data_IF_498301725345
#
_entry.id   IF_498301725345
#
_cell.length_a   1.000
_cell.length_b   1.000
_cell.length_c   1.000
_cell.angle_alpha   90.00
_cell.angle_beta   90.00
_cell.angle_gamma   90.00
#
_symmetry.space_group_name_H-M   'P 1'
#
loop_
_entity.id
_entity.type
_entity.pdbx_description
1 polymer ?
#
# COMPACT_ATOMS: atom_id res chain seq x y z
N UNK A 1 -8.71 30.92 31.44
CA UNK A 1 -7.60 30.68 31.50
C UNK A 1 -7.02 29.70 32.89
N UNK A 2 -7.65 30.22 33.47
CA UNK A 2 -6.93 29.60 35.08
C UNK A 2 -7.53 28.06 35.40
N UNK A 3 -8.52 27.80 35.26
CA UNK A 3 -8.99 26.76 35.02
C UNK A 3 -8.11 25.31 34.36
N UNK A 4 -7.97 25.54 33.14
CA UNK A 4 -6.74 25.24 32.17
C UNK A 4 -5.44 25.31 33.33
N UNK A 5 -5.21 26.13 33.70
CA UNK A 5 -3.74 26.09 34.48
C UNK A 5 -3.96 25.34 35.75
N UNK A 6 -4.99 24.95 36.60
CA UNK A 6 -4.96 24.23 37.40
C UNK A 6 -4.83 22.82 37.23
N UNK A 7 -5.96 22.51 36.32
CA UNK A 7 -6.27 21.03 35.29
C UNK A 7 -4.58 20.49 34.77
N UNK A 8 -3.93 21.94 34.58
CA UNK A 8 -2.27 21.34 33.84
C UNK A 8 -1.40 20.94 35.18
N UNK A 9 -1.53 21.65 36.39
CA UNK A 9 -0.79 21.55 37.40
C UNK A 9 -1.29 20.08 38.31
N UNK A 10 -2.47 19.66 37.81
CA UNK A 10 -3.00 18.89 38.38
C UNK A 10 -2.70 17.38 38.01
N UNK A 11 -2.40 17.09 36.62
CA UNK A 11 -1.52 15.94 35.89
C UNK A 11 0.44 15.90 36.42
N UNK A 12 0.63 16.95 36.52
CA UNK A 12 1.89 16.91 37.19
C UNK A 12 2.01 16.45 38.76
N UNK A 13 1.37 16.32 39.75
CA UNK A 13 1.29 16.16 40.66
C UNK A 13 1.36 14.77 40.86
N UNK A 14 2.09 14.73 42.62
CA UNK A 14 2.60 13.16 42.38
C UNK A 14 1.15 12.32 42.77
N UNK A 15 0.72 10.79 42.85
CA UNK A 15 -0.41 10.32 42.98
C UNK A 15 -0.19 10.46 44.39
N UNK A 16 -1.22 10.67 45.64
CA UNK A 16 -1.09 10.27 46.97
C UNK A 16 -1.76 9.12 47.37
N UNK A 17 -2.36 8.43 45.98
CA UNK A 17 -2.96 7.18 46.77
C UNK A 17 -3.07 5.68 45.57
N UNK A 18 -1.82 5.88 45.09
CA UNK A 18 -1.07 5.07 43.83
C UNK A 18 0.23 5.15 44.16
N UNK A 19 1.15 3.96 44.62
CA UNK A 19 2.11 3.65 44.63
C UNK A 19 3.07 3.72 42.97
N UNK A 20 4.33 4.64 43.06
CA UNK A 20 5.08 4.56 41.60
C UNK A 20 4.93 3.22 41.26
N UNK A 21 5.38 2.04 41.64
CA UNK A 21 4.94 1.10 40.98
C UNK A 21 3.76 0.93 40.58
N UNK A 22 2.21 0.80 41.28
CA UNK A 22 1.22 0.74 40.35
C UNK A 22 0.82 1.75 39.46
N UNK A 23 1.76 2.68 39.18
CA UNK A 23 1.45 4.10 38.07
C UNK A 23 2.44 3.66 36.70
N UNK A 24 3.63 3.17 37.47
CA UNK A 24 4.47 2.23 36.13
C UNK A 24 3.70 1.27 35.27
N UNK A 25 3.15 0.14 36.19
CA UNK A 25 2.48 -0.89 35.80
C UNK A 25 1.66 -0.94 35.04
N UNK A 26 0.10 0.19 35.21
CA UNK A 26 -0.48 0.94 34.81
C UNK A 26 0.02 1.04 33.40
N UNK A 27 0.91 2.45 33.31
CA UNK A 27 1.34 3.11 32.36
C UNK A 27 2.29 2.10 31.10
N UNK A 28 3.07 0.87 31.58
CA UNK A 28 3.27 -0.27 31.02
C UNK A 28 1.74 -1.27 30.36
N UNK A 29 0.98 -1.15 31.13
CA UNK A 29 0.20 -2.08 30.55
C UNK A 29 -0.54 -1.61 29.33
N UNK A 30 -0.74 -0.09 29.67
CA UNK A 30 -1.57 0.91 28.26
C UNK A 30 -0.92 0.87 27.38
N UNK A 31 0.71 1.08 27.26
CA UNK A 31 1.07 1.33 26.54
C UNK A 31 1.77 -0.28 25.43
N UNK A 32 1.42 -1.01 26.07
CA UNK A 32 1.40 -2.54 25.67
C UNK A 32 0.00 -2.99 24.76
N UNK A 33 -0.83 -2.55 25.36
CA UNK A 33 -2.61 -2.78 24.62
C UNK A 33 -2.29 -1.77 23.30
N UNK A 34 -1.78 -0.44 23.69
CA UNK A 34 -1.91 0.57 22.54
C UNK A 34 -1.21 -0.35 21.82
N UNK A 35 -0.12 -0.57 21.18
CA UNK A 35 1.05 -1.07 20.50
C UNK A 35 0.83 -2.21 20.17
N UNK A 36 0.32 -3.29 20.87
CA UNK A 36 -0.87 -4.37 19.63
C UNK A 36 -1.95 -4.29 19.34
N UNK A 37 -2.96 -3.23 19.47
CA UNK A 37 -3.91 -3.20 19.06
C UNK A 37 -3.36 -2.28 17.87
N UNK A 38 -2.61 -1.28 17.92
CA UNK A 38 -1.75 -0.45 16.63
C UNK A 38 -1.73 -1.52 15.64
N UNK A 39 -0.75 -2.72 15.77
CA UNK A 39 0.02 -3.20 14.96
C UNK A 39 -0.91 -4.33 14.73
N UNK A 40 -2.20 -5.09 15.46
CA UNK A 40 -3.20 -5.76 14.86
C UNK A 40 -3.88 -5.02 13.75
N UNK A 41 -4.61 -3.81 14.24
CA UNK A 41 -5.45 -3.25 13.01
C UNK A 41 -4.61 -2.70 11.91
N UNK A 42 -3.10 -2.58 12.01
CA UNK A 42 -2.16 -2.07 10.54
C UNK A 42 -1.81 -3.56 9.81
N UNK A 43 -2.01 -4.49 10.73
CA UNK A 43 -2.32 -5.94 10.12
C UNK A 43 -3.18 -6.35 8.90
N UNK A 44 -4.29 -6.23 9.88
CA UNK A 44 -5.57 -6.50 9.03
C UNK A 44 -5.72 -5.37 8.08
N UNK A 45 -5.65 -4.00 8.38
CA UNK A 45 -5.93 -3.36 7.32
C UNK A 45 -4.74 -3.55 5.68
N UNK A 46 -3.89 -4.65 6.41
CA UNK A 46 -3.24 -4.65 4.90
C UNK A 46 -3.90 -6.14 4.62
N UNK A 47 -4.22 -7.12 5.20
CA UNK A 47 -4.88 -8.20 4.75
C UNK A 47 -5.64 -8.01 2.94
N UNK A 48 -5.32 -9.12 2.05
CA UNK A 48 -6.15 -9.39 1.19
C UNK A 48 -7.92 -9.03 1.06
N UNK A 49 -8.47 -9.86 2.68
CA UNK A 49 -9.53 -9.79 2.14
C UNK A 49 -10.18 -8.26 2.65
N UNK A 50 -9.35 -7.36 3.51
CA UNK A 50 -9.70 -6.10 3.83
C UNK A 50 -9.97 -4.88 2.68
N UNK A 51 -8.62 -5.43 1.57
CA UNK A 51 -8.33 -5.08 0.34
C UNK A 51 -9.67 -5.18 -0.50
N UNK A 52 -10.03 -6.21 -0.53
CA UNK A 52 -10.93 -6.89 -1.36
C UNK A 52 -12.83 -6.41 -1.03
N UNK A 53 -12.94 -6.07 -0.12
CA UNK A 53 -14.01 -5.65 0.92
C UNK A 53 -14.63 -4.04 -0.03
N UNK A 54 -13.49 -3.07 -0.75
CA UNK A 54 -13.44 -1.92 -0.69
C UNK A 54 -13.27 -1.45 -2.24
N UNK A 55 -12.54 -1.91 -3.23
CA UNK A 55 -11.91 -1.23 -4.51
C UNK A 55 -11.19 -1.96 -5.24
N UNK A 56 -12.39 -3.53 -5.01
CA UNK A 56 -12.30 -4.44 -6.09
C UNK A 56 -13.76 -4.34 -6.96
N UNK A 57 -13.45 -4.19 -8.04
CA UNK A 57 -14.23 -4.16 -9.05
C UNK A 57 -14.35 -5.40 -10.10
N UNK A 58 -15.42 -6.23 -9.44
CA UNK A 58 -15.47 -8.25 -10.19
C UNK A 58 -15.05 -7.58 -11.75
N UNK A 59 -14.54 -8.83 -12.33
CA UNK A 59 -13.70 -8.67 -13.28
C UNK A 59 -12.50 -7.58 -13.77
N UNK A 60 -12.07 -6.65 -13.34
CA UNK A 60 -11.31 -6.35 -13.81
C UNK A 60 -9.85 -6.13 -12.15
N UNK A 61 -10.05 -6.43 -11.21
CA UNK A 61 -8.75 -6.20 -10.04
C UNK A 61 -8.33 -7.14 -9.30
N UNK A 62 -9.41 -7.78 -8.25
CA UNK A 62 -9.47 -9.16 -7.42
C UNK A 62 -8.82 -9.93 -8.34
N UNK A 63 -9.65 -10.67 -9.80
CA UNK A 63 -9.39 -11.58 -10.71
C UNK A 63 -8.14 -11.62 -11.61
N UNK A 64 -8.00 -10.35 -11.94
CA UNK A 64 -7.07 -10.47 -12.84
C UNK A 64 -5.49 -10.17 -12.36
N UNK A 65 -5.86 -10.05 -10.76
CA UNK A 65 -4.46 -10.05 -9.87
C UNK A 65 -4.35 -11.54 -9.90
N UNK A 66 -4.72 -12.39 -9.77
CA UNK A 66 -5.44 -14.01 -9.43
C UNK A 66 -4.77 -13.95 -10.66
N UNK A 67 -4.92 -13.91 -12.08
CA UNK A 67 -4.13 -14.05 -13.10
C UNK A 67 -2.85 -14.51 -13.59
N UNK A 68 -2.59 -13.03 -12.37
CA UNK A 68 -1.14 -12.45 -12.94
C UNK A 68 0.54 -13.49 -12.29
N UNK A 69 1.27 -13.05 -13.08
CA UNK A 69 2.65 -14.02 -12.54
C UNK A 69 2.93 -13.82 -11.37
N UNK A 70 2.41 -12.24 -10.36
CA UNK A 70 2.29 -12.47 -8.87
C UNK A 70 2.01 -12.67 -8.01
N UNK A 71 0.84 -13.80 -8.52
CA UNK A 71 -0.47 -14.64 -7.45
C UNK A 71 0.01 -16.49 -8.62
N UNK A 72 0.17 -16.53 -9.72
CA UNK A 72 0.54 -17.92 -10.57
C UNK A 72 2.16 -17.70 -11.13
N UNK A 73 3.29 -18.12 -10.24
CA UNK A 73 4.28 -18.24 -10.45
C UNK A 73 4.91 -19.63 -10.08
N UNK A 74 6.00 -19.91 -10.52
CA UNK A 74 6.78 -21.22 -10.35
C UNK A 74 7.98 -21.62 -8.99
N UNK A 75 7.46 -20.06 -8.26
CA UNK A 75 8.51 -20.32 -6.88
C UNK A 75 7.63 -20.09 -5.62
N UNK A 76 6.03 -19.74 -6.01
CA UNK A 76 5.81 -19.91 -4.58
C UNK A 76 5.74 -18.90 -3.70
N UNK A 77 6.28 -17.83 -3.59
CA UNK A 77 6.48 -16.43 -3.70
C UNK A 77 5.03 -15.88 -3.99
N UNK A 78 4.41 -15.06 -3.54
CA UNK A 78 3.50 -14.72 -3.59
C UNK A 78 3.35 -12.92 -2.99
N UNK A 79 3.63 -12.25 -3.57
CA UNK A 79 3.09 -10.93 -3.18
C UNK A 79 1.60 -10.46 -2.43
N UNK A 80 1.46 -10.11 -1.79
CA UNK A 80 -0.38 -9.68 -1.58
C UNK A 80 -0.76 -8.10 -1.87
N UNK A 81 -1.61 -7.63 -1.98
CA UNK A 81 -1.68 -6.10 -2.51
C UNK A 81 -1.30 -5.02 -1.63
N UNK A 82 -0.96 -5.12 -0.38
CA UNK A 82 -0.64 -4.77 0.27
C UNK A 82 1.05 -4.54 0.22
N UNK A 83 1.69 -5.32 -0.01
CA UNK A 83 3.11 -5.48 -0.97
C UNK A 83 3.62 -4.31 -1.82
N UNK A 84 2.35 -4.32 -2.63
CA UNK A 84 2.29 -3.63 -3.88
C UNK A 84 2.11 -2.13 -3.64
N UNK A 85 0.80 -2.02 -2.69
CA UNK A 85 0.19 -1.16 -2.67
C UNK A 85 0.43 0.25 -1.36
N UNK A 86 1.15 -0.52 -0.41
CA UNK A 86 1.20 -0.08 0.80
C UNK A 86 3.06 0.03 0.92
N UNK A 87 3.57 0.78 1.22
CA UNK A 87 5.04 0.89 1.49
C UNK A 87 5.38 -0.02 2.91
N UNK A 88 6.72 -0.90 2.60
CA UNK A 88 6.86 -1.26 4.03
C UNK A 88 7.40 -1.04 5.62
N UNK A 89 8.31 0.45 5.36
CA UNK A 89 9.04 1.08 6.16
C UNK A 89 7.92 2.11 6.60
N UNK A 90 7.90 2.13 8.27
CA UNK A 90 7.08 2.51 8.73
C UNK A 90 6.95 4.16 7.98
N UNK A 91 7.54 4.95 7.82
CA UNK A 91 7.20 6.93 7.63
C UNK A 91 6.79 7.01 6.18
N UNK A 92 6.99 5.96 5.37
CA UNK A 92 5.96 5.91 4.22
C UNK A 92 4.94 4.83 3.94
N UNK A 93 5.01 4.17 5.14
CA UNK A 93 2.99 3.44 5.42
C UNK A 93 2.41 4.18 6.23
N UNK A 94 2.90 4.78 7.31
CA UNK A 94 1.80 6.03 7.80
C UNK A 94 1.69 6.75 6.53
N UNK A 95 2.43 7.56 5.93
CA UNK A 95 1.78 8.85 5.07
C UNK A 95 0.82 7.76 3.68
N UNK A 96 1.01 6.91 3.22
CA UNK A 96 -0.01 5.88 2.50
C UNK A 96 -1.06 6.34 2.97
N UNK A 97 -0.96 5.23 4.46
CA UNK A 97 -2.82 5.23 5.09
C UNK A 97 -3.36 6.55 5.51
N UNK A 98 -2.77 7.58 5.57
CA UNK A 98 -3.28 9.03 5.91
C UNK A 98 -3.70 9.39 4.68
N UNK A 99 -3.24 9.11 3.57
CA UNK A 99 -3.69 8.71 2.15
C UNK A 99 -5.01 8.19 2.02
N UNK A 100 -4.83 6.80 1.93
CA UNK A 100 -5.86 6.19 2.12
C UNK A 100 -6.87 6.00 2.87
N UNK A 101 -7.12 6.91 4.13
CA UNK A 101 -8.24 7.13 4.39
C UNK A 101 -9.36 7.81 3.48
N UNK A 102 -8.98 8.81 2.61
CA UNK A 102 -9.67 9.87 1.30
C UNK A 102 -10.09 8.21 0.75
N UNK A 103 -9.59 7.29 0.19
CA UNK A 103 -10.19 5.94 -0.67
C UNK A 103 -11.02 5.22 0.75
N UNK A 104 -11.03 5.68 1.38
CA UNK A 104 -12.05 4.66 2.63
C UNK A 104 -13.54 6.19 2.40
N UNK A 105 -13.24 7.31 2.78
CA UNK A 105 -13.98 8.48 2.77
C UNK A 105 -15.05 8.00 0.86
N UNK A 106 -13.79 7.56 -0.07
CA UNK A 106 -14.79 8.04 -1.34
C UNK A 106 -15.24 6.42 -1.66
N UNK A 107 -15.34 5.66 -0.77
CA UNK A 107 -15.91 3.99 -1.31
C UNK A 107 -16.88 4.55 -0.09
N UNK A 108 -17.45 4.71 1.13
CA UNK A 108 -18.56 5.31 1.93
C UNK A 108 -19.42 6.19 0.76
N UNK A 109 -18.86 7.05 0.27
CA UNK A 109 -19.62 7.65 -0.44
C UNK A 109 -19.83 7.31 -1.95
N UNK A 110 -19.70 5.74 -2.10
CA UNK A 110 -20.32 5.23 -3.28
C UNK A 110 -20.32 5.38 -4.67
N UNK A 111 -18.46 5.52 -4.88
CA UNK A 111 -18.38 6.30 -6.18
C UNK A 111 -17.31 5.59 -7.20
N UNK A 112 -16.74 4.06 -5.91
CA UNK A 112 -16.64 3.04 -7.09
C UNK A 112 -17.77 2.11 -6.88
N UNK A 113 -18.94 2.06 -6.59
CA UNK A 113 -19.94 0.63 -6.09
C UNK A 113 -20.34 0.04 -7.44
N UNK A 114 -20.40 0.42 -8.79
CA UNK A 114 -20.15 0.13 -10.13
C UNK A 114 -19.25 -0.04 -11.19
N UNK A 115 -19.54 -1.09 -11.73
CA UNK A 115 -18.51 -1.01 -12.96
C UNK A 115 -18.25 0.08 -13.28
N UNK A 116 -19.68 0.89 -13.66
CA UNK A 116 -19.84 2.56 -14.71
C UNK A 116 -18.69 3.49 -13.69
N UNK A 117 -19.22 3.85 -12.63
CA UNK A 117 -18.18 4.70 -11.87
C UNK A 117 -17.02 4.23 -11.56
N UNK A 118 -16.22 2.92 -11.93
CA UNK A 118 -15.07 2.45 -11.66
C UNK A 118 -14.41 2.66 -12.80
N UNK A 119 -14.76 2.47 -14.15
CA UNK A 119 -14.26 2.65 -15.27
C UNK A 119 -14.00 4.16 -15.88
N UNK A 120 -14.99 4.81 -15.19
CA UNK A 120 -15.05 6.27 -15.08
C UNK A 120 -13.65 6.68 -14.38
N UNK A 121 -12.95 6.11 -13.71
CA UNK A 121 -11.70 6.54 -12.60
C UNK A 121 -10.83 6.02 -13.08
N UNK A 122 -10.80 4.40 -13.39
CA UNK A 122 -9.67 3.76 -13.39
C UNK A 122 -8.30 4.07 -14.20
N UNK A 123 -8.42 5.61 -15.08
CA UNK A 123 -7.65 5.82 -15.53
C UNK A 123 -6.47 7.02 -14.42
N UNK A 124 -7.87 7.56 -13.94
CA UNK A 124 -7.25 8.36 -13.09
C UNK A 124 -6.15 7.85 -11.71
N UNK A 125 -7.18 6.63 -11.33
CA UNK A 125 -6.35 5.54 -10.46
C UNK A 125 -5.10 5.34 -10.49
N UNK A 126 -5.36 4.36 -12.13
CA UNK A 126 -4.22 3.88 -12.60
C UNK A 126 -2.87 4.73 -12.45
N UNK A 127 -2.76 6.16 -13.05
CA UNK A 127 -2.17 7.21 -13.22
C UNK A 127 -1.51 7.58 -12.09
N UNK A 128 -2.52 7.85 -10.47
CA UNK A 128 -2.32 8.12 -9.71
C UNK A 128 -0.81 7.02 -9.15
N UNK A 129 -0.92 5.95 -9.26
CA UNK A 129 -0.51 4.98 -8.74
C UNK A 129 0.94 4.74 -9.28
N UNK A 130 0.87 4.81 -10.45
CA UNK A 130 2.17 5.32 -11.52
C UNK A 130 2.93 5.93 -11.17
N UNK A 131 2.01 6.75 -10.77
CA UNK A 131 3.11 8.48 -10.52
C UNK A 131 3.62 8.22 -9.01
N UNK A 132 3.17 7.61 -8.17
CA UNK A 132 3.35 6.92 -6.68
C UNK A 132 4.75 6.12 -6.82
N UNK A 133 4.47 4.69 -7.75
CA UNK A 133 5.93 4.07 -7.82
C UNK A 133 6.69 4.46 -8.71
N UNK A 134 6.61 6.02 -9.56
CA UNK A 134 7.98 6.44 -10.49
C UNK A 134 8.31 7.32 -9.52
N UNK A 135 7.86 8.08 -8.50
CA UNK A 135 8.41 9.09 -7.22
C UNK A 135 9.11 8.26 -6.41
N UNK A 136 9.00 7.20 -6.24
CA UNK A 136 9.49 6.18 -5.11
C UNK A 136 10.55 5.29 -5.41
N UNK A 137 10.94 5.36 -7.20
CA UNK A 137 11.95 4.40 -7.64
C UNK A 137 11.12 3.01 -7.53
N UNK A 138 9.85 2.85 -7.69
CA UNK A 138 9.36 1.56 -7.24
C UNK A 138 10.30 0.51 -6.14
N UNK A 139 10.04 0.98 -5.04
CA UNK A 139 10.07 0.81 -3.65
C UNK A 139 9.58 -0.54 -3.58
N UNK A 140 8.84 -0.38 -3.59
CA UNK A 140 7.83 -2.05 -3.46
C UNK A 140 8.05 -3.09 -4.50
N UNK A 141 8.12 -2.51 -5.35
CA UNK A 141 8.58 -3.61 -6.32
C UNK A 141 10.38 -4.55 -5.96
N UNK A 142 11.07 -3.02 -5.67
CA UNK A 142 12.56 -3.54 -5.33
C UNK A 142 12.69 -4.07 -4.00
N UNK A 143 11.70 -4.20 -2.93
CA UNK A 143 11.41 -5.17 -1.76
C UNK A 143 11.50 -6.28 -1.95
N UNK A 144 10.91 -7.08 -2.83
CA UNK A 144 11.16 -8.27 -3.39
C UNK A 144 12.74 -8.63 -4.76
N UNK A 145 12.62 -7.74 -5.81
CA UNK A 145 12.97 -7.57 -6.83
C UNK A 145 14.30 -6.89 -6.42
N UNK A 146 15.04 -7.74 -5.79
CA UNK A 146 17.12 -6.92 -5.88
C UNK A 146 17.62 -7.00 -7.37
N UNK A 147 17.91 -5.94 -7.98
CA UNK A 147 18.73 -5.59 -9.18
C UNK A 147 19.49 -6.50 -9.96
N UNK A 148 20.31 -6.17 -8.27
CA UNK A 148 22.05 -6.75 -8.48
C UNK A 148 22.05 -8.46 -8.48
N UNK A 149 20.81 -9.03 -7.95
CA UNK A 149 20.90 -10.51 -7.95
C UNK A 149 20.38 -11.02 -8.87
N UNK A 150 19.69 -10.31 -9.85
CA UNK A 150 19.62 -10.46 -11.16
C UNK A 150 20.17 -11.69 -12.39
N UNK A 151 20.31 -12.51 -12.87
CA UNK A 151 20.85 -13.68 -13.73
C UNK A 151 20.23 -13.08 -14.79
N UNK A 152 20.98 -11.88 -15.76
CA UNK A 152 20.53 -11.52 -16.73
C UNK A 152 20.72 -12.80 -18.14
N UNK A 153 21.87 -13.24 -18.16
CA UNK A 153 21.66 -14.73 -18.91
C UNK A 153 20.57 -16.03 -18.83
N UNK A 154 19.98 -15.56 -17.98
CA UNK A 154 18.46 -16.24 -17.56
C UNK A 154 17.15 -15.88 -17.99
N UNK A 155 17.48 -14.55 -18.43
CA UNK A 155 16.87 -13.59 -19.32
C UNK A 155 16.39 -13.02 -20.57
N UNK A 156 15.12 -12.98 -21.40
CA UNK A 156 15.21 -12.96 -22.81
C UNK A 156 16.43 -11.57 -23.30
N UNK A 157 16.76 -12.49 -24.42
CA UNK A 157 17.54 -10.93 -25.00
C UNK A 157 16.77 -9.68 -24.79
N UNK A 158 15.95 -9.12 -25.01
CA UNK A 158 14.82 -8.31 -25.02
C UNK A 158 15.43 -7.37 -23.70
N UNK A 159 14.78 -8.48 -22.80
CA UNK A 159 14.96 -7.99 -20.87
C UNK A 159 16.39 -7.72 -20.74
N UNK A 160 17.32 -8.50 -21.11
CA UNK A 160 18.45 -8.37 -21.33
C UNK A 160 19.26 -6.89 -21.21
N UNK A 161 18.71 -6.63 -23.01
CA UNK A 161 19.31 -4.88 -23.26
C UNK A 161 18.90 -4.25 -22.58
N UNK A 162 17.38 -4.00 -22.44
CA UNK A 162 17.01 -2.90 -21.40
C UNK A 162 17.11 -3.19 -19.88
N UNK A 163 17.22 -4.29 -19.42
CA UNK A 163 18.00 -4.57 -17.76
C UNK A 163 19.34 -4.34 -17.44
N UNK A 164 19.79 -4.82 -18.38
CA UNK A 164 21.81 -4.29 -18.65
C UNK A 164 21.88 -2.42 -18.38
N UNK A 165 20.99 -1.69 -19.27
CA UNK A 165 20.99 -0.39 -19.24
C UNK A 165 20.03 -0.07 -18.12
N UNK A 166 19.48 -0.42 -17.35
CA UNK A 166 18.78 -0.03 -16.73
C UNK A 166 19.48 0.67 -15.67
N UNK A 167 20.63 0.47 -14.90
CA UNK A 167 21.49 1.18 -14.42
C UNK A 167 21.93 2.78 -14.64
N UNK A 168 22.20 2.71 -15.59
CA UNK A 168 21.77 4.02 -16.62
C UNK A 168 20.92 5.28 -16.52
N UNK A 169 19.95 4.70 -16.47
CA UNK A 169 18.95 5.10 -17.63
C UNK A 169 18.08 5.63 -16.89
N UNK A 170 18.39 5.63 -15.80
CA UNK A 170 17.39 6.81 -14.15
C UNK A 170 15.67 6.41 -14.46
N UNK A 171 15.49 4.99 -14.93
CA UNK A 171 14.48 4.08 -14.93
C UNK A 171 14.42 4.00 -14.27
N UNK A 172 12.87 3.97 -13.61
CA UNK A 172 11.72 2.98 -12.41
C UNK A 172 11.61 1.45 -12.86
N UNK A 173 10.82 0.79 -12.17
CA UNK A 173 10.31 -0.46 -12.54
C UNK A 173 8.96 -0.05 -13.42
N UNK A 174 8.33 0.56 -12.66
CA UNK A 174 7.37 1.09 -13.55
C UNK A 174 7.13 1.86 -14.45
N UNK A 175 8.59 1.99 -15.42
CA UNK A 175 8.12 2.72 -16.43
C UNK A 175 7.87 1.88 -17.66
N UNK A 176 8.67 0.53 -17.71
CA UNK A 176 8.31 -0.40 -18.55
C UNK A 176 7.34 -1.21 -18.29
N UNK A 177 7.44 -1.46 -16.87
CA UNK A 177 6.08 -2.60 -16.18
C UNK A 177 4.62 -1.90 -15.62
N UNK A 178 4.11 -1.63 -16.91
CA UNK A 178 3.20 -0.99 -16.45
C UNK A 178 1.98 -2.23 -17.15
N UNK A 179 0.61 -2.03 -16.12
CA UNK A 179 -0.20 -3.29 -16.44
C UNK A 179 0.07 -5.10 -16.39
N UNK A 180 0.87 -4.78 -15.25
CA UNK A 180 1.38 -6.40 -14.87
C UNK A 180 0.64 -7.16 -14.02
N UNK A 181 -0.62 -6.43 -13.50
CA UNK A 181 -1.68 -6.73 -12.48
C UNK A 181 -2.96 -5.82 -13.25
N UNK A 182 -3.96 -5.89 -12.57
CA UNK A 182 -5.22 -5.57 -12.79
C UNK A 182 -5.73 -4.71 -14.36
N UNK A 183 -5.21 -5.54 -14.84
CA UNK A 183 -5.86 -5.24 -16.42
C UNK A 183 -6.66 -6.40 -17.28
N UNK A 184 -7.47 -5.85 -16.71
CA UNK A 184 -8.70 -6.92 -17.69
C UNK A 184 -9.23 -6.18 -19.12
N UNK A 185 -9.48 -6.76 -19.89
CA UNK A 185 -10.33 -6.47 -21.23
C UNK A 185 -10.80 -4.80 -21.12
N UNK A 186 -11.94 -5.26 -20.16
CA UNK A 186 -12.21 -3.56 -20.06
C UNK A 186 -11.69 -2.62 -19.62
N UNK A 187 -10.90 -2.59 -18.90
CA UNK A 187 -9.72 -1.75 -18.39
C UNK A 187 -8.97 -1.51 -19.24
N UNK A 188 -8.43 -2.37 -20.21
CA UNK A 188 -7.61 -2.32 -21.34
C UNK A 188 -8.02 -1.50 -22.46
N UNK A 189 -9.74 -1.52 -22.68
CA UNK A 189 -10.14 -0.80 -23.58
C UNK A 189 -10.80 1.04 -23.43
N UNK A 190 -10.46 1.36 -21.84
CA UNK A 190 -10.62 2.39 -21.43
C UNK A 190 -9.86 3.03 -20.94
N UNK A 191 -8.27 2.21 -21.00
CA UNK A 191 -7.11 2.86 -20.57
C UNK A 191 -6.70 3.47 -22.35
N UNK A 192 -6.59 2.41 -23.33
CA UNK A 192 -5.65 2.63 -24.58
C UNK A 192 -7.08 3.73 -25.47
N UNK A 193 -8.02 4.28 -24.93
CA UNK A 193 -9.02 5.09 -25.39
C UNK A 193 -8.50 6.24 -24.92
N UNK A 194 -7.79 6.05 -23.70
CA UNK A 194 -7.57 7.65 -23.02
C UNK A 194 -5.72 7.96 -23.13
N UNK A 195 -4.99 7.16 -23.87
CA UNK A 195 -4.08 7.04 -24.42
C UNK A 195 -3.59 7.57 -26.05
N UNK A 196 -4.93 7.67 -26.82
CA UNK A 196 -4.82 8.07 -28.12
C UNK A 196 -5.29 9.76 -28.03
#
# INVERSE_FOLDING_TARGET
MDALKRWLKGLFRPSAKWSIAALVALGVSIGVVGVVTFEVGMAYTNTEEFCTGCHLQPGATAETYHLSSHYNNRTGVRPICSDCHVPHEFGPKMWRKIIAAKEVWSHLMGNLETTEKYLQRVVHMREREINRLKANDSQECRNCHEVERWILALQTEKAQQFHQSMKNNNKTCIDCHQGMVHMSDMVAEVVNAAEQ
#
